data_IF_716050803022
#
_entry.id   IF_716050803022
#
_cell.length_a   1.000
_cell.length_b   1.000
_cell.length_c   1.000
_cell.angle_alpha   90.00
_cell.angle_beta   90.00
_cell.angle_gamma   90.00
#
_symmetry.space_group_name_H-M   'P 1'
#
loop_
_entity.id
_entity.type
_entity.pdbx_description
1 polymer ?
#
# COMPACT_ATOMS: atom_id res chain seq x y z
N UNK A 1 -29.28 26.65 -10.11
CA UNK A 1 -29.14 24.91 -10.35
C UNK A 1 -27.76 24.60 -11.30
N UNK A 2 -26.70 25.03 -11.22
CA UNK A 2 -25.92 24.47 -12.57
C UNK A 2 -25.94 22.93 -12.53
N UNK A 3 -26.33 22.31 -13.71
CA UNK A 3 -25.83 20.59 -13.72
C UNK A 3 -24.53 20.65 -14.44
N UNK A 4 -23.59 20.20 -13.47
CA UNK A 4 -22.38 19.92 -14.13
C UNK A 4 -22.43 18.42 -15.08
N UNK A 5 -22.47 18.97 -16.51
CA UNK A 5 -22.49 18.15 -17.77
C UNK A 5 -20.79 17.84 -17.61
N UNK A 6 -20.46 16.63 -16.50
CA UNK A 6 -19.77 16.19 -16.83
C UNK A 6 -19.51 14.88 -17.89
N UNK A 7 -18.85 15.32 -19.59
CA UNK A 7 -18.73 14.09 -20.33
C UNK A 7 -17.86 13.01 -19.67
N UNK A 8 -18.38 11.82 -19.38
CA UNK A 8 -17.55 11.14 -18.40
C UNK A 8 -16.95 10.44 -19.68
N UNK A 9 -15.46 10.72 -19.28
CA UNK A 9 -14.52 10.07 -20.52
C UNK A 9 -14.02 8.66 -20.06
N UNK A 10 -14.34 7.51 -20.59
CA UNK A 10 -13.80 6.43 -20.60
C UNK A 10 -12.87 6.43 -20.19
N UNK A 11 -12.61 5.53 -19.19
CA UNK A 11 -11.38 5.09 -18.54
C UNK A 11 -10.45 6.70 -17.35
N UNK A 12 -11.18 7.35 -17.14
CA UNK A 12 -10.73 8.26 -16.11
C UNK A 12 -11.56 8.39 -14.99
N UNK A 13 -11.67 8.78 -14.25
CA UNK A 13 -12.24 8.97 -13.03
C UNK A 13 -13.97 8.30 -13.22
N UNK A 14 -15.09 9.01 -12.72
CA UNK A 14 -16.65 8.70 -12.65
C UNK A 14 -16.96 7.81 -14.09
N UNK A 15 -16.06 7.72 -15.16
CA UNK A 15 -15.86 7.43 -16.53
C UNK A 15 -15.29 6.03 -16.41
N UNK A 16 -14.47 5.57 -15.71
CA UNK A 16 -14.01 4.28 -15.36
C UNK A 16 -15.30 3.02 -15.61
N UNK A 17 -14.99 2.10 -16.50
CA UNK A 17 -16.01 1.30 -17.40
C UNK A 17 -15.54 -0.11 -17.06
N UNK A 18 -14.74 -0.04 -16.68
CA UNK A 18 -13.89 -1.74 -16.06
C UNK A 18 -12.71 -1.32 -15.56
N UNK A 19 -12.24 -2.18 -14.65
CA UNK A 19 -10.92 -2.11 -13.37
C UNK A 19 -9.91 -3.25 -14.25
N UNK A 20 -10.02 -3.79 -15.23
CA UNK A 20 -9.49 -4.89 -16.28
C UNK A 20 -9.25 -5.81 -15.64
N UNK A 21 -9.67 -6.14 -14.28
CA UNK A 21 -9.07 -7.25 -13.28
C UNK A 21 -10.69 -8.20 -13.19
N UNK A 22 -10.31 -9.13 -13.37
CA UNK A 22 -11.70 -10.41 -13.18
C UNK A 22 -12.13 -10.36 -11.36
N UNK A 23 -13.55 -9.49 -11.52
CA UNK A 23 -13.97 -10.18 -9.96
C UNK A 23 -13.56 -9.08 -9.82
N UNK A 24 -13.24 -7.70 -9.65
CA UNK A 24 -13.00 -6.51 -8.92
C UNK A 24 -13.94 -5.28 -9.60
N UNK A 25 -15.28 -5.20 -9.59
CA UNK A 25 -15.98 -4.16 -10.20
C UNK A 25 -15.57 -3.19 -10.35
N UNK A 26 -15.78 -1.82 -10.87
CA UNK A 26 -15.53 -0.46 -10.64
C UNK A 26 -16.61 0.19 -9.45
N UNK A 27 -15.70 1.29 -8.87
CA UNK A 27 -16.79 1.33 -7.69
C UNK A 27 -16.42 2.50 -7.40
N UNK A 28 -17.27 4.14 -7.77
CA UNK A 28 -17.52 5.19 -7.96
C UNK A 28 -17.37 5.55 -6.29
N UNK A 29 -17.40 4.90 -5.40
CA UNK A 29 -17.43 5.39 -3.94
C UNK A 29 -15.81 4.72 -3.83
N UNK A 30 -15.34 4.33 -4.41
CA UNK A 30 -14.10 3.60 -3.26
C UNK A 30 -13.01 4.59 -2.81
N UNK A 31 -12.73 5.77 -3.00
CA UNK A 31 -12.37 6.83 -1.98
C UNK A 31 -12.89 6.65 -0.84
N UNK A 32 -13.89 7.20 -1.24
CA UNK A 32 -14.93 7.12 0.51
C UNK A 32 -14.98 6.46 1.18
N UNK A 33 -14.54 4.80 0.80
CA UNK A 33 -14.88 3.60 1.35
C UNK A 33 -12.80 3.45 1.75
N UNK A 34 -12.10 3.92 1.36
CA UNK A 34 -10.57 4.22 1.53
C UNK A 34 -10.85 4.67 2.90
N UNK A 35 -10.97 5.25 2.71
CA UNK A 35 -11.21 6.89 3.99
C UNK A 35 -12.02 6.13 5.30
N UNK A 36 -13.02 5.73 5.22
CA UNK A 36 -13.43 4.62 5.98
C UNK A 36 -13.11 3.50 6.54
N UNK A 37 -12.78 2.56 5.76
CA UNK A 37 -11.91 1.48 6.51
C UNK A 37 -10.90 1.50 6.51
N UNK A 38 -10.19 2.06 6.53
CA UNK A 38 -8.70 2.97 7.29
C UNK A 38 -8.77 3.36 8.37
N UNK A 39 -10.00 4.40 8.75
CA UNK A 39 -10.37 4.88 9.84
C UNK A 39 -10.85 4.07 10.48
N UNK A 40 -11.59 2.76 10.19
CA UNK A 40 -12.08 1.79 11.03
C UNK A 40 -11.43 1.02 11.74
N UNK A 41 -10.43 0.70 10.68
CA UNK A 41 -8.99 -0.02 11.07
C UNK A 41 -7.76 0.63 12.21
N UNK A 42 -7.57 2.08 12.05
CA UNK A 42 -6.93 2.59 13.34
C UNK A 42 -8.23 2.74 14.32
N UNK A 43 -9.10 2.55 14.33
CA UNK A 43 -10.05 2.52 15.70
C UNK A 43 -9.60 1.46 16.05
N UNK A 44 -10.25 0.34 16.07
CA UNK A 44 -9.86 -0.98 15.70
C UNK A 44 -8.59 -1.16 16.48
N UNK A 45 -7.62 -0.88 15.77
CA UNK A 45 -6.28 -1.14 16.58
C UNK A 45 -5.84 -0.13 18.15
N UNK A 46 -6.49 1.40 17.77
CA UNK A 46 -6.48 2.10 18.90
C UNK A 46 -7.41 1.21 20.28
N UNK A 47 -8.10 0.69 20.06
CA UNK A 47 -8.94 -0.37 20.92
C UNK A 47 -8.27 -1.17 21.53
N UNK A 48 -7.18 -2.02 20.79
CA UNK A 48 -7.10 -3.10 21.15
C UNK A 48 -5.82 -2.95 22.12
N UNK A 49 -4.94 -4.53 22.67
CA UNK A 49 -4.22 -4.53 23.41
C UNK A 49 -2.60 -4.10 23.03
N UNK A 50 -2.68 -3.69 21.81
CA UNK A 50 -1.50 -4.08 20.89
C UNK A 50 -0.63 -2.26 21.22
N UNK A 51 0.34 -2.40 21.45
CA UNK A 51 1.37 -1.66 22.40
C UNK A 51 1.91 -0.81 21.10
N UNK A 52 1.91 0.62 21.48
CA UNK A 52 1.69 1.54 20.53
C UNK A 52 4.13 1.17 19.92
N UNK A 53 4.67 0.71 20.57
CA UNK A 53 5.88 0.43 20.22
C UNK A 53 6.20 -0.97 19.24
N UNK A 54 4.70 -1.45 18.75
CA UNK A 54 4.88 -2.70 18.65
C UNK A 54 4.80 -2.39 16.76
N UNK A 55 6.24 -2.70 15.95
CA UNK A 55 6.76 -2.26 14.53
C UNK A 55 5.50 -2.32 13.54
N UNK A 56 4.72 -3.44 13.73
CA UNK A 56 3.16 -3.65 13.09
C UNK A 56 2.32 -2.42 12.94
N UNK A 57 2.21 -2.22 14.17
CA UNK A 57 1.39 -1.01 14.35
C UNK A 57 1.94 0.47 14.47
N UNK A 58 2.99 0.71 14.38
CA UNK A 58 3.81 1.47 13.70
C UNK A 58 3.91 1.97 12.03
N UNK A 59 4.12 0.79 11.64
CA UNK A 59 3.92 1.00 10.09
C UNK A 59 2.55 1.11 9.32
N UNK A 60 1.61 0.38 9.78
CA UNK A 60 0.25 0.01 9.42
C UNK A 60 -0.67 1.82 9.87
N UNK A 61 0.05 2.31 10.95
CA UNK A 61 -0.38 3.76 11.04
C UNK A 61 -0.04 4.29 10.38
N UNK A 62 1.27 4.25 9.66
CA UNK A 62 1.63 5.27 8.52
C UNK A 62 1.03 5.05 7.48
N UNK A 63 0.79 4.08 7.12
CA UNK A 63 0.25 3.44 5.67
C UNK A 63 -1.15 4.06 5.65
N UNK A 64 -2.42 3.87 6.80
CA UNK A 64 -3.26 4.08 6.80
C UNK A 64 -3.58 5.48 7.12
N UNK A 65 -2.71 6.52 7.60
CA UNK A 65 -3.02 7.45 7.73
C UNK A 65 -2.71 8.36 6.48
N UNK A 66 -1.88 8.17 5.57
CA UNK A 66 -1.13 8.59 4.08
C UNK A 66 -2.13 7.96 3.05
N UNK A 67 -3.09 7.13 3.06
CA UNK A 67 -4.01 6.85 2.39
C UNK A 67 -4.80 7.41 2.63
N UNK A 68 -5.55 7.77 3.93
CA UNK A 68 -6.94 8.52 4.37
C UNK A 68 -6.00 9.79 4.10
N UNK A 69 -5.25 10.01 4.16
CA UNK A 69 -4.79 11.72 3.40
C UNK A 69 -4.94 11.68 2.07
N UNK A 70 -4.46 11.29 1.21
CA UNK A 70 -4.80 10.89 -0.31
C UNK A 70 -5.92 11.07 -0.53
N UNK A 71 -6.93 10.04 0.10
CA UNK A 71 -8.18 9.85 -0.57
C UNK A 71 -8.91 10.79 0.06
N UNK A 72 -8.38 11.61 1.40
CA UNK A 72 -9.56 12.67 1.68
C UNK A 72 -9.28 13.79 0.48
N UNK A 73 -8.31 13.72 0.23
CA UNK A 73 -7.42 15.48 -0.50
C UNK A 73 -8.06 15.56 -2.16
N UNK A 74 -7.93 14.15 -2.44
CA UNK A 74 -8.30 14.04 -4.01
C UNK A 74 -9.51 13.42 -3.98
N UNK A 75 -10.68 13.27 -3.38
CA UNK A 75 -11.71 12.58 -3.50
C UNK A 75 -12.22 12.66 -4.76
N UNK A 76 -12.63 14.12 -5.65
CA UNK A 76 -12.84 13.88 -6.41
C UNK A 76 -12.03 13.35 -7.98
N UNK A 77 -11.05 12.78 -7.23
CA UNK A 77 -9.58 12.52 -8.37
C UNK A 77 -9.29 10.83 -8.42
N UNK A 78 -9.92 9.66 -8.59
CA UNK A 78 -9.00 8.64 -8.31
C UNK A 78 -8.08 8.63 -9.02
N UNK A 79 -7.78 9.28 -10.06
CA UNK A 79 -6.44 8.44 -10.90
C UNK A 79 -5.61 9.15 -10.00
N UNK A 80 -5.30 10.15 -9.76
CA UNK A 80 -4.48 11.33 -8.88
C UNK A 80 -4.03 10.37 -7.69
N UNK A 81 -5.58 9.75 -6.79
CA UNK A 81 -5.26 9.10 -5.52
C UNK A 81 -4.35 7.76 -5.80
N UNK A 82 -4.66 6.56 -6.68
CA UNK A 82 -3.75 6.21 -7.46
C UNK A 82 -2.60 6.16 -8.06
N UNK A 83 -1.98 7.25 -8.62
CA UNK A 83 -0.90 7.93 -8.49
C UNK A 83 0.32 8.00 -8.09
N UNK A 84 -0.41 8.90 -7.15
CA UNK A 84 0.03 8.85 -5.36
C UNK A 84 0.10 8.26 -4.51
N UNK A 85 -0.91 6.87 -4.29
CA UNK A 85 -0.53 5.64 -3.43
C UNK A 85 0.54 5.18 -4.32
N UNK A 86 0.61 4.86 -5.42
CA UNK A 86 1.71 4.39 -6.10
C UNK A 86 1.21 2.73 -6.35
N UNK A 87 0.07 2.29 -5.48
CA UNK A 87 -0.44 0.67 -4.95
C UNK A 87 -1.29 0.05 -5.68
N UNK A 88 -1.45 0.22 -6.99
CA UNK A 88 -2.83 -0.68 -7.67
C UNK A 88 -3.77 0.29 -7.59
N UNK A 89 -5.08 0.59 -8.35
CA UNK A 89 -6.29 0.63 -8.57
C UNK A 89 -6.93 1.00 -6.80
N UNK A 90 -7.70 2.24 -7.36
CA UNK A 90 -8.47 2.94 -5.97
C UNK A 90 -9.77 1.69 -5.31
N UNK A 91 -10.16 0.70 -6.42
CA UNK A 91 -10.79 -0.72 -5.99
C UNK A 91 -9.94 -1.56 -4.86
N UNK A 92 -8.63 -1.78 -5.35
CA UNK A 92 -7.79 -2.76 -4.83
C UNK A 92 -7.16 -2.10 -3.69
N UNK A 93 -6.97 -0.45 -3.39
CA UNK A 93 -6.71 -0.29 -2.13
C UNK A 93 -8.30 -0.60 -0.86
N UNK A 94 -9.25 -0.33 -1.47
CA UNK A 94 -10.10 -0.67 -0.41
C UNK A 94 -10.08 -2.32 -0.31
N UNK A 95 -9.97 -3.09 -1.48
CA UNK A 95 -9.93 -4.76 -1.20
C UNK A 95 -8.59 -4.69 -0.05
N UNK A 96 -7.69 -4.49 -0.17
CA UNK A 96 -6.56 -4.27 1.05
C UNK A 96 -6.64 -3.63 2.27
N UNK A 97 -7.65 -2.53 2.22
CA UNK A 97 -8.20 -1.88 4.04
C UNK A 97 -8.57 -3.02 4.06
N UNK A 98 -10.04 -3.93 3.66
CA UNK A 98 -10.11 -4.90 4.11
C UNK A 98 -9.52 -6.20 4.76
N UNK A 99 -8.45 -6.67 3.97
CA UNK A 99 -7.45 -8.06 3.99
C UNK A 99 -7.31 -7.43 5.32
N UNK A 100 -6.14 -6.22 5.60
CA UNK A 100 -5.23 -5.88 6.64
C UNK A 100 -6.20 -5.55 8.00
N UNK A 101 -7.80 -5.64 7.64
CA UNK A 101 -8.46 -6.05 8.63
C UNK A 101 -8.64 -7.28 9.68
N UNK A 102 -8.44 -8.44 8.26
CA UNK A 102 -8.32 -9.62 8.67
C UNK A 102 -6.98 -9.66 9.16
N UNK A 103 -6.09 -9.41 9.03
CA UNK A 103 -4.44 -9.36 9.46
C UNK A 103 -4.89 -8.84 10.58
N UNK A 104 -5.03 -7.90 10.47
CA UNK A 104 -5.43 -7.20 12.15
C UNK A 104 -5.73 -8.62 13.05
N UNK A 105 -6.75 -9.06 13.01
CA UNK A 105 -7.82 -9.51 14.05
C UNK A 105 -6.62 -10.97 13.80
N UNK A 106 -5.77 -11.69 13.01
CA UNK A 106 -4.94 -12.58 13.50
C UNK A 106 -4.14 -11.81 14.19
N UNK A 107 -3.40 -10.51 14.21
CA UNK A 107 -2.33 -10.41 14.43
C UNK A 107 -2.57 -9.90 16.14
N UNK A 108 -3.75 -10.23 16.58
CA UNK A 108 -4.08 -9.21 17.63
C UNK A 108 -4.46 -10.78 18.49
N UNK A 109 -4.64 -11.73 17.84
CA UNK A 109 -5.85 -13.35 18.32
C UNK A 109 -4.29 -14.17 18.50
N UNK A 110 -3.03 -13.85 18.12
CA UNK A 110 -1.76 -14.60 17.83
C UNK A 110 -0.96 -14.08 19.11
N UNK A 111 -1.02 -12.63 19.20
CA UNK A 111 -0.29 -11.68 19.81
C UNK A 111 1.14 -11.66 19.69
N UNK A 112 1.49 -11.65 17.90
CA UNK A 112 2.35 -11.41 17.09
C UNK A 112 3.49 -10.68 17.88
N UNK A 113 3.61 -9.70 18.30
CA UNK A 113 4.54 -8.54 18.86
C UNK A 113 5.22 -8.74 20.25
N UNK A 114 4.80 -9.90 20.93
CA UNK A 114 5.35 -10.70 22.26
C UNK A 114 6.97 -11.20 21.62
N UNK A 115 7.61 -11.16 22.47
CA UNK A 115 8.99 -11.83 22.25
C UNK A 115 8.71 -13.38 22.33
N UNK A 116 9.49 -13.99 21.77
CA UNK A 116 9.38 -15.73 22.14
C UNK A 116 10.22 -16.01 23.20
N UNK A 117 9.31 -17.13 23.80
CA UNK A 117 10.17 -17.50 25.02
C UNK A 117 11.13 -18.75 24.88
N UNK A 118 11.61 -18.70 23.90
CA UNK A 118 12.64 -19.71 23.41
C UNK A 118 13.77 -19.18 22.84
N UNK A 119 15.37 -19.13 22.76
CA UNK A 119 16.41 -18.78 21.99
C UNK A 119 16.11 -19.60 20.37
N UNK A 120 16.13 -18.76 19.34
CA UNK A 120 15.92 -19.03 17.74
C UNK A 120 17.49 -19.16 17.25
N UNK A 121 18.26 -19.55 17.55
CA UNK A 121 19.63 -19.20 16.24
C UNK A 121 19.04 -18.91 14.81
N UNK A 122 18.83 -17.50 14.56
CA UNK A 122 18.56 -17.35 13.07
C UNK A 122 19.78 -17.12 12.38
N UNK A 123 19.75 -18.42 11.63
CA UNK A 123 21.04 -18.00 10.81
C UNK A 123 20.76 -17.34 9.33
N UNK A 124 21.19 -15.61 9.57
CA UNK A 124 21.21 -15.45 7.84
C UNK A 124 22.31 -15.43 6.64
N UNK A 125 21.86 -16.11 5.64
CA UNK A 125 22.30 -16.43 4.73
C UNK A 125 22.12 -15.40 3.86
N UNK A 126 22.96 -14.70 3.46
CA UNK A 126 22.92 -13.08 2.78
C UNK A 126 23.85 -13.85 0.75
N UNK A 127 22.54 -13.73 0.02
CA UNK A 127 23.49 -14.33 -1.24
C UNK A 127 23.15 -13.36 -2.33
N UNK A 128 23.79 -12.70 -2.98
CA UNK A 128 25.48 -12.70 -2.51
C UNK A 128 25.54 -11.98 -1.48
N UNK A 129 26.77 -12.66 -0.95
CA UNK A 129 27.44 -12.16 0.51
C UNK A 129 27.57 -10.27 0.47
N UNK A 130 27.32 -9.47 1.39
CA UNK A 130 27.33 -8.42 0.99
C UNK A 130 28.95 -8.03 1.25
N UNK A 131 29.04 -8.85 2.43
CA UNK A 131 30.32 -8.58 2.94
C UNK A 131 31.59 -9.75 1.86
N UNK A 132 31.56 -9.42 1.07
CA UNK A 132 32.54 -9.77 0.00
C UNK A 132 32.11 -9.01 -1.21
N UNK A 133 33.02 -8.22 -1.27
CA UNK A 133 33.00 -7.20 -2.92
C UNK A 133 32.66 -7.88 -3.78
N UNK A 134 31.60 -7.82 -4.66
CA UNK A 134 30.72 -8.26 -6.22
C UNK A 134 32.64 -8.65 -6.48
N UNK A 135 32.95 -9.75 -6.99
CA UNK A 135 33.58 -10.05 -7.94
C UNK A 135 33.42 -9.77 -9.12
N UNK A 136 33.63 -8.81 -9.57
CA UNK A 136 33.80 -7.95 -10.98
C UNK A 136 31.88 -8.16 -11.86
N UNK A 137 31.34 -7.01 -11.29
CA UNK A 137 30.77 -6.43 -12.42
C UNK A 137 31.70 -5.63 -13.42
N UNK A 138 32.51 -5.85 -14.02
CA UNK A 138 33.30 -5.33 -15.08
C UNK A 138 32.20 -4.21 -15.93
N UNK A 139 31.38 -3.36 -15.18
CA UNK A 139 31.11 -2.29 -16.50
C UNK A 139 32.06 -1.88 -16.90
N UNK A 140 32.31 -3.02 -18.31
CA UNK A 140 33.17 -2.33 -19.78
C UNK A 140 32.67 -1.13 -19.78
N UNK A 141 33.63 0.07 -19.39
CA UNK A 141 33.66 1.63 -19.77
C UNK A 141 33.59 1.17 -21.10
N UNK A 142 32.99 0.99 -22.78
CA UNK A 142 33.23 1.03 -23.65
C UNK A 142 33.73 2.55 -24.41
N UNK A 143 34.32 3.25 -23.41
CA UNK A 143 34.70 4.51 -23.91
C UNK A 143 34.67 4.84 -25.67
N UNK A 144 33.69 5.31 -25.85
CA UNK A 144 33.56 4.94 -27.56
C UNK A 144 34.28 6.44 -28.34
N UNK A 145 35.46 6.14 -28.47
CA UNK A 145 36.64 7.08 -29.03
C UNK A 145 36.14 7.62 -29.72
N UNK A 146 35.76 8.99 -30.18
CA UNK A 146 35.31 10.26 -31.31
C UNK A 146 36.37 9.62 -32.77
N UNK A 147 36.24 8.59 -33.45
CA UNK A 147 37.02 9.09 -34.98
C UNK A 147 37.17 10.35 -35.22
N UNK A 148 38.06 10.97 -35.55
CA UNK A 148 38.55 11.91 -36.14
C UNK A 148 38.89 11.48 -37.93
#
# INVERSE_FOLDING_TARGET
MAFFSTELVPGVGFGKTSTGIVGLPVDPEACSKIVTKYQALLDRMAASDLPETAQYRVDVEKIARYRIKIATEHADDPDLVEELCQCGQVEELVQQADDEMMVLDMYLKERLWEEIDYDVDVEIEYNPDPSKDSEGLDDDEEEASPSK
#
